data_IF_880224468690
#
_entry.id   IF_880224468690
#
_cell.length_a   1.000
_cell.length_b   1.000
_cell.length_c   1.000
_cell.angle_alpha   90.00
_cell.angle_beta   90.00
_cell.angle_gamma   90.00
#
_symmetry.space_group_name_H-M   'P 1'
#
loop_
_entity.id
_entity.type
_entity.pdbx_description
1 polymer ?
#
# COMPACT_ATOMS: atom_id res chain seq x y z
N UNK A 1 16.91 10.88 14.36
CA UNK A 1 16.36 11.92 15.12
C UNK A 1 14.48 11.36 15.04
N UNK A 2 13.50 11.14 15.48
CA UNK A 2 12.01 11.38 15.14
C UNK A 2 12.28 12.35 13.98
N UNK A 3 10.88 12.00 13.22
CA UNK A 3 10.53 12.57 11.94
C UNK A 3 9.36 13.35 12.32
N UNK A 4 8.32 12.95 13.05
CA UNK A 4 7.58 13.79 14.21
C UNK A 4 7.62 14.24 15.73
N UNK A 5 8.03 15.49 15.76
CA UNK A 5 8.25 16.45 16.97
C UNK A 5 6.51 16.34 17.75
N UNK A 6 5.95 15.24 18.20
CA UNK A 6 5.12 14.88 18.67
C UNK A 6 5.28 13.72 19.89
N UNK A 7 3.98 13.79 20.67
CA UNK A 7 4.03 11.92 21.64
C UNK A 7 3.37 11.50 21.01
N UNK A 8 2.99 10.21 21.24
CA UNK A 8 1.78 9.32 20.90
C UNK A 8 0.19 9.26 21.30
N UNK A 9 -0.40 9.54 20.01
CA UNK A 9 -1.96 10.39 20.36
C UNK A 9 -2.37 9.28 21.00
N UNK A 10 -2.66 9.62 21.50
CA UNK A 10 -4.12 8.96 23.14
C UNK A 10 -5.62 9.29 22.97
N UNK A 11 -6.41 8.93 24.07
CA UNK A 11 -7.64 9.32 23.93
C UNK A 11 -7.64 9.83 25.00
N UNK A 12 -8.36 11.40 24.85
CA UNK A 12 -8.44 12.28 25.99
C UNK A 12 -9.80 12.67 26.25
N UNK A 13 -10.58 11.92 26.00
CA UNK A 13 -12.25 12.70 25.45
C UNK A 13 -12.42 13.53 24.76
N UNK A 14 -13.56 13.96 24.85
CA UNK A 14 -14.26 15.34 24.30
C UNK A 14 -14.24 16.23 24.76
N UNK A 15 -13.42 16.54 26.22
CA UNK A 15 -13.24 17.91 26.97
C UNK A 15 -12.25 17.93 26.27
N UNK A 16 -10.92 17.42 26.16
CA UNK A 16 -9.31 17.76 25.57
C UNK A 16 -9.45 19.29 24.85
N UNK A 17 -8.55 19.64 25.21
CA UNK A 17 -8.16 21.24 24.31
C UNK A 17 -6.75 20.82 23.25
N UNK A 18 -6.30 19.71 23.70
CA UNK A 18 -5.28 18.74 22.95
C UNK A 18 -5.62 18.56 21.34
N UNK A 19 -4.97 19.69 20.25
CA UNK A 19 -5.24 18.99 18.58
C UNK A 19 -4.78 17.93 18.06
N UNK A 20 -3.85 16.95 19.17
CA UNK A 20 -3.36 16.20 19.03
C UNK A 20 -3.78 14.77 19.75
N UNK A 21 -4.97 14.40 19.90
CA UNK A 21 -5.70 13.95 21.11
C UNK A 21 -7.13 12.65 20.04
N UNK A 22 -7.21 11.85 20.96
CA UNK A 22 -8.06 10.99 20.16
C UNK A 22 -9.26 11.74 20.60
N UNK A 23 -10.87 12.29 20.80
CA UNK A 23 -11.46 12.81 21.41
C UNK A 23 -12.88 12.00 21.33
N UNK A 24 -12.93 10.96 20.54
CA UNK A 24 -14.11 10.09 20.76
C UNK A 24 -14.12 9.00 20.46
N UNK A 25 -13.05 8.38 19.54
CA UNK A 25 -12.38 7.32 19.22
C UNK A 25 -11.81 6.54 21.17
N UNK A 26 -12.25 5.82 21.92
CA UNK A 26 -11.40 5.34 23.01
C UNK A 26 -11.20 3.70 22.41
N UNK A 27 -10.11 3.94 22.16
CA UNK A 27 -9.44 2.25 21.92
C UNK A 27 -10.05 1.24 22.93
N UNK A 28 -9.65 1.57 24.47
CA UNK A 28 -10.07 0.65 24.91
C UNK A 28 -11.59 0.36 26.16
N UNK A 29 -12.29 1.19 25.22
CA UNK A 29 -13.63 1.37 25.91
C UNK A 29 -14.15 -0.22 25.19
N UNK A 30 -14.37 -1.13 26.68
CA UNK A 30 -15.52 -2.39 26.09
C UNK A 30 -16.73 -2.15 25.59
N UNK A 31 -17.39 -2.71 24.76
CA UNK A 31 -18.35 -3.00 24.14
C UNK A 31 -19.14 -4.40 23.58
N UNK A 32 -20.04 -5.28 24.22
CA UNK A 32 -20.19 -6.16 23.85
C UNK A 32 -18.89 -7.19 24.48
N UNK A 33 -18.28 -7.04 25.56
CA UNK A 33 -17.90 -8.01 25.57
C UNK A 33 -15.94 -8.00 24.85
N UNK A 34 -16.11 -7.02 24.01
CA UNK A 34 -14.53 -6.77 23.29
C UNK A 34 -14.30 -5.17 23.33
N UNK A 35 -12.99 -4.98 23.29
CA UNK A 35 -12.31 -3.84 22.97
C UNK A 35 -12.82 -3.05 21.98
N UNK A 36 -12.71 -1.65 21.74
CA UNK A 36 -13.27 -1.17 20.29
C UNK A 36 -12.12 -1.26 19.56
N UNK A 37 -11.05 -1.35 19.66
CA UNK A 37 -9.85 -1.69 19.33
C UNK A 37 -10.01 -2.78 18.29
N UNK A 38 -10.70 -3.96 18.88
CA UNK A 38 -11.16 -5.27 18.63
C UNK A 38 -12.16 -5.57 17.44
N UNK A 39 -12.91 -4.29 17.78
CA UNK A 39 -14.28 -4.03 16.55
C UNK A 39 -13.53 -3.73 15.52
N UNK A 40 -12.85 -2.39 15.75
CA UNK A 40 -12.73 -1.61 14.27
C UNK A 40 -10.76 -1.51 14.06
N UNK A 41 -10.52 -2.52 13.36
CA UNK A 41 -9.37 -2.72 12.93
C UNK A 41 -8.54 -2.02 12.19
N UNK A 42 -8.09 -0.37 12.70
CA UNK A 42 -7.93 0.28 11.73
C UNK A 42 -6.33 -0.37 11.00
N UNK A 43 -6.32 0.28 9.41
CA UNK A 43 -4.95 0.17 8.37
C UNK A 43 -4.61 1.32 8.05
N UNK A 44 -3.31 1.53 8.29
CA UNK A 44 -2.63 2.89 7.33
C UNK A 44 -2.46 1.99 5.94
N UNK A 45 -3.47 3.20 5.17
CA UNK A 45 -2.70 2.81 3.84
C UNK A 45 -1.51 3.49 3.28
N UNK A 46 -0.54 2.79 2.85
CA UNK A 46 0.71 3.47 2.89
C UNK A 46 1.21 4.74 1.39
N UNK A 47 0.04 4.34 0.80
CA UNK A 47 -0.13 5.42 -0.72
C UNK A 47 -0.95 6.49 -0.22
N UNK A 48 -2.00 7.00 0.49
CA UNK A 48 -1.89 8.15 1.60
C UNK A 48 -1.38 8.60 2.15
N UNK A 49 -0.43 7.88 3.19
CA UNK A 49 0.16 8.68 4.49
C UNK A 49 1.55 9.19 3.50
N UNK A 50 2.03 8.05 2.70
CA UNK A 50 3.32 8.52 2.32
C UNK A 50 3.71 9.08 1.27
N UNK A 51 2.65 8.64 0.23
CA UNK A 51 2.73 9.46 -1.35
C UNK A 51 1.69 10.00 -1.61
N UNK A 52 0.56 10.87 -0.67
CA UNK A 52 -0.31 11.66 -1.38
C UNK A 52 1.25 13.34 -1.18
N UNK A 53 0.94 13.57 -2.94
CA UNK A 53 1.50 14.74 -2.99
C UNK A 53 0.44 15.84 -3.30
N UNK A 54 -0.76 15.62 -2.83
CA UNK A 54 -2.46 16.82 -2.73
C UNK A 54 -2.52 16.88 -4.38
N UNK A 55 -2.49 15.96 -5.24
CA UNK A 55 -2.86 15.96 -6.11
C UNK A 55 -4.75 15.93 -6.34
N UNK A 56 -5.14 16.88 -7.20
CA UNK A 56 -6.69 17.13 -7.59
C UNK A 56 -7.28 16.99 -8.55
N UNK A 57 -8.58 17.48 -8.98
CA UNK A 57 -8.87 17.61 -10.57
C UNK A 57 -8.02 18.56 -11.24
N UNK A 58 -7.91 19.44 -10.43
CA UNK A 58 -7.25 20.82 -11.27
C UNK A 58 -6.10 20.72 -11.59
N UNK A 59 -5.08 20.01 -10.71
CA UNK A 59 -3.30 19.60 -11.45
C UNK A 59 -2.76 18.44 -10.85
N UNK A 60 -1.52 18.45 -10.75
CA UNK A 60 -0.16 17.25 -10.31
C UNK A 60 -0.43 18.10 -8.89
N UNK A 61 0.20 17.29 -7.89
CA UNK A 61 0.48 16.98 -6.77
C UNK A 61 1.27 18.83 -6.58
N UNK A 62 1.60 19.01 -5.32
CA UNK A 62 1.48 20.36 -5.02
C UNK A 62 2.59 20.49 -3.96
N UNK A 63 2.29 18.74 -2.94
CA UNK A 63 3.18 18.90 -1.72
C UNK A 63 4.37 18.46 -1.54
N UNK A 64 5.59 18.75 -1.24
CA UNK A 64 6.44 17.77 -1.24
C UNK A 64 6.68 17.75 0.18
N UNK A 65 6.84 16.85 0.59
CA UNK A 65 6.73 15.97 1.99
C UNK A 65 8.30 16.03 2.51
N UNK A 66 8.35 16.38 4.02
CA UNK A 66 9.68 16.34 4.74
C UNK A 66 10.57 15.32 4.59
N UNK A 67 10.02 13.94 3.91
CA UNK A 67 11.29 12.57 3.79
C UNK A 67 11.29 12.44 2.69
N UNK A 68 10.93 13.17 1.86
CA UNK A 68 10.99 13.15 0.33
C UNK A 68 11.63 14.09 -0.18
N UNK A 69 12.51 13.27 -1.05
CA UNK A 69 13.48 14.58 -2.16
C UNK A 69 12.95 14.46 -3.54
N UNK A 70 11.93 13.86 -3.86
CA UNK A 70 11.46 13.68 -5.09
C UNK A 70 12.21 12.53 -5.96
N UNK A 71 13.21 12.00 -5.49
CA UNK A 71 14.13 11.04 -6.40
C UNK A 71 12.93 9.85 -6.41
N UNK A 72 13.80 8.84 -7.32
CA UNK A 72 12.84 7.28 -7.36
C UNK A 72 13.83 6.56 -6.90
N UNK A 73 14.43 6.58 -5.96
CA UNK A 73 15.65 6.03 -5.41
C UNK A 73 15.36 4.96 -4.06
N UNK A 74 15.83 3.71 -4.05
CA UNK A 74 15.85 2.46 -2.82
C UNK A 74 16.13 3.28 -1.55
N UNK A 75 16.87 4.41 -1.85
CA UNK A 75 17.39 5.25 -0.99
C UNK A 75 16.30 5.73 0.29
N UNK A 76 15.46 6.31 -0.66
CA UNK A 76 14.38 7.25 0.02
C UNK A 76 13.02 6.45 -0.14
N UNK A 77 13.03 5.02 -0.36
CA UNK A 77 12.15 4.45 -0.31
C UNK A 77 12.46 3.44 1.28
N UNK A 78 13.40 3.28 1.57
CA UNK A 78 13.71 2.92 2.76
C UNK A 78 13.98 4.09 3.73
N UNK A 79 14.00 5.18 3.85
CA UNK A 79 13.44 6.75 4.70
C UNK A 79 12.41 6.33 4.73
N UNK A 80 11.45 6.40 3.83
CA UNK A 80 10.04 6.52 3.96
C UNK A 80 9.50 5.38 4.58
N UNK A 81 10.04 4.38 4.68
CA UNK A 81 9.57 3.16 5.86
C UNK A 81 10.07 3.53 7.31
N UNK A 82 10.81 3.92 7.53
CA UNK A 82 11.25 4.61 8.80
C UNK A 82 10.15 5.71 9.14
N UNK A 83 9.85 6.46 8.30
CA UNK A 83 8.98 7.19 8.67
C UNK A 83 7.49 6.86 8.67
N UNK A 84 7.17 6.11 7.91
CA UNK A 84 5.89 5.05 8.23
C UNK A 84 5.77 4.16 9.45
N UNK A 85 6.49 3.56 9.77
CA UNK A 85 6.78 2.89 11.27
C UNK A 85 6.14 4.02 12.26
N UNK A 86 7.20 4.56 12.41
CA UNK A 86 7.01 5.87 13.42
C UNK A 86 5.79 6.66 13.29
N UNK A 87 5.05 6.52 12.27
CA UNK A 87 3.53 7.72 12.32
C UNK A 87 2.60 6.49 12.90
N UNK A 88 2.85 5.49 12.65
CA UNK A 88 2.17 4.26 12.81
C UNK A 88 1.90 4.01 14.11
N UNK A 89 3.24 3.99 15.13
CA UNK A 89 3.28 3.71 16.31
C UNK A 89 2.57 4.57 16.79
N UNK A 90 3.38 6.37 16.75
CA UNK A 90 2.41 7.83 17.43
C UNK A 90 1.37 8.17 16.99
N UNK A 91 0.35 7.57 15.90
CA UNK A 91 -0.84 6.94 15.83
C UNK A 91 -1.88 5.83 16.58
N UNK A 92 -0.61 5.09 17.18
CA UNK A 92 -1.66 3.59 17.52
C UNK A 92 -2.16 3.22 16.97
N UNK A 93 -1.47 2.92 15.26
CA UNK A 93 -2.31 1.96 14.46
C UNK A 93 -1.71 0.84 14.04
N UNK A 94 -2.45 -0.67 14.14
CA UNK A 94 -1.83 -1.82 14.57
C UNK A 94 -1.59 -2.92 13.29
N UNK A 95 -2.20 -2.28 12.18
CA UNK A 95 -2.07 -2.50 10.49
C UNK A 95 -1.80 -1.59 9.52
N UNK A 96 -1.30 -2.60 8.39
CA UNK A 96 -0.79 -1.27 7.38
C UNK A 96 -1.14 -2.13 6.00
N UNK A 97 -1.33 -1.45 4.88
CA UNK A 97 -1.48 -1.99 3.75
C UNK A 97 -0.39 -1.28 2.80
N UNK A 98 -0.18 -1.83 1.55
CA UNK A 98 0.92 -1.70 0.31
C UNK A 98 0.19 -1.44 -1.39
N UNK A 99 1.04 -0.74 -1.86
CA UNK A 99 0.52 -1.30 -3.35
C UNK A 99 2.63 -1.27 -3.08
N UNK A 100 3.15 -2.44 -4.21
CA UNK A 100 4.13 -2.71 -4.30
C UNK A 100 4.64 -1.26 -5.06
N UNK A 101 4.28 -0.65 -5.83
CA UNK A 101 4.87 0.25 -6.31
C UNK A 101 4.60 1.89 -5.54
N UNK A 102 4.22 1.76 -4.77
CA UNK A 102 4.08 3.26 -3.86
C UNK A 102 5.45 2.53 -2.56
N UNK A 103 5.22 1.81 -2.32
CA UNK A 103 6.52 1.04 -1.49
C UNK A 103 7.80 1.52 -1.87
N UNK A 104 7.73 0.81 -3.29
CA UNK A 104 8.77 0.66 -3.51
C UNK A 104 9.51 1.02 -5.20
N UNK A 105 9.73 1.64 -5.67
CA UNK A 105 9.78 2.30 -7.19
C UNK A 105 10.18 1.42 -8.26
N UNK A 106 10.24 1.87 -9.48
CA UNK A 106 10.31 0.77 -10.63
C UNK A 106 11.81 0.88 -10.60
N UNK A 107 12.81 0.24 -11.05
CA UNK A 107 14.44 0.46 -11.15
C UNK A 107 14.03 0.11 -12.89
N UNK A 108 15.79 -0.02 -13.54
CA UNK A 108 15.77 -0.29 -14.97
C UNK A 108 15.49 -1.68 -15.20
N UNK A 109 15.31 -3.10 -14.34
CA UNK A 109 14.97 -4.14 -14.64
C UNK A 109 14.29 -4.54 -13.96
N UNK A 110 13.69 -5.69 -13.79
CA UNK A 110 12.48 -6.45 -12.96
C UNK A 110 13.17 -6.62 -11.84
N UNK A 111 15.05 -7.31 -12.48
CA UNK A 111 15.59 -8.23 -11.57
C UNK A 111 16.23 -6.88 -10.57
N UNK A 112 16.70 -5.91 -11.11
CA UNK A 112 16.78 -4.50 -9.65
C UNK A 112 15.67 -4.22 -9.24
N UNK A 113 14.76 -3.91 -9.75
CA UNK A 113 13.38 -3.83 -9.09
C UNK A 113 13.10 -4.53 -7.91
N UNK A 114 13.23 -6.27 -7.91
CA UNK A 114 12.91 -7.09 -7.25
C UNK A 114 14.43 -7.14 -6.03
N UNK A 115 15.46 -6.83 -6.50
CA UNK A 115 16.51 -6.67 -5.31
C UNK A 115 15.95 -5.51 -4.17
N UNK A 116 15.44 -4.69 -5.19
CA UNK A 116 15.31 -2.92 -4.33
C UNK A 116 13.89 -3.50 -3.42
N UNK A 117 12.92 -4.41 -3.69
CA UNK A 117 11.78 -4.76 -3.16
C UNK A 117 12.33 -5.61 -2.02
N UNK A 118 13.15 -6.54 -2.30
CA UNK A 118 13.55 -7.44 -1.05
C UNK A 118 14.38 -6.44 0.28
N UNK A 119 14.92 -5.60 -0.14
CA UNK A 119 15.85 -4.55 0.89
C UNK A 119 14.24 -3.69 1.41
N UNK A 120 13.94 -3.06 1.10
CA UNK A 120 12.24 -2.64 1.74
C UNK A 120 11.85 -3.26 1.76
N UNK A 121 11.27 -4.60 2.05
CA UNK A 121 10.73 -5.98 2.72
C UNK A 121 11.94 -6.01 4.07
N UNK A 122 12.94 -6.45 3.89
CA UNK A 122 13.83 -6.15 5.15
C UNK A 122 13.27 -5.12 6.02
N UNK A 123 13.43 -3.85 5.70
CA UNK A 123 13.23 -2.51 6.22
C UNK A 123 11.77 -2.86 7.02
N UNK A 124 10.84 -3.22 6.49
CA UNK A 124 9.19 -3.84 6.37
C UNK A 124 9.73 -4.01 7.95
N UNK A 125 9.93 -5.61 7.87
CA UNK A 125 10.03 -6.64 8.46
C UNK A 125 10.89 -5.86 10.01
N UNK A 126 11.60 -5.33 9.84
CA UNK A 126 12.60 -4.44 11.01
C UNK A 126 11.57 -3.33 11.79
N UNK A 127 10.60 -3.00 11.06
CA UNK A 127 9.74 -1.77 11.69
C UNK A 127 8.15 -2.92 12.51
N UNK A 128 7.93 -3.73 11.90
CA UNK A 128 7.13 -4.48 12.50
C UNK A 128 7.59 -5.34 13.50
N UNK A 129 8.92 -5.61 14.39
CA UNK A 129 9.38 -6.24 14.52
C UNK A 129 9.50 -4.75 15.75
N UNK A 130 10.06 -3.68 15.28
CA UNK A 130 9.58 -3.02 16.44
C UNK A 130 9.04 -2.62 17.28
N UNK A 131 7.44 -2.39 15.97
CA UNK A 131 6.60 -1.63 16.81
C UNK A 131 5.54 -2.55 16.97
N UNK A 132 5.77 -3.71 16.89
CA UNK A 132 4.35 -5.11 16.73
C UNK A 132 3.34 -5.05 16.03
N UNK A 133 3.40 -3.79 14.35
CA UNK A 133 2.60 -3.32 13.73
C UNK A 133 2.72 -4.25 12.44
N UNK A 134 1.66 -4.71 12.08
CA UNK A 134 1.02 -6.40 10.74
C UNK A 134 0.44 -5.54 9.48
N UNK A 135 1.04 -6.36 8.84
CA UNK A 135 0.54 -6.43 7.27
C UNK A 135 -0.93 -6.48 7.66
N UNK A 136 -1.55 -5.99 6.90
CA UNK A 136 -3.17 -6.45 6.71
C UNK A 136 -3.46 -7.39 5.35
N UNK A 137 -2.73 -6.55 4.41
CA UNK A 137 -2.66 -7.07 2.99
C UNK A 137 -1.94 -5.80 2.03
N UNK A 138 -1.41 -7.10 1.00
CA UNK A 138 -0.38 -6.38 -0.15
C UNK A 138 -1.29 -6.50 -1.52
N UNK A 139 -1.37 -5.57 -2.20
CA UNK A 139 -1.67 -5.43 -3.63
C UNK A 139 -0.55 -4.97 -4.54
N UNK A 140 -1.00 -5.44 -6.02
CA UNK A 140 0.29 -4.65 -6.92
C UNK A 140 -0.90 -3.47 -7.80
N UNK A 141 0.81 -2.66 -7.89
CA UNK A 141 -0.01 -1.30 -8.57
C UNK A 141 0.08 -1.49 -10.14
N UNK A 142 -0.99 -2.81 -10.84
CA UNK A 142 -0.69 -2.67 -12.77
C UNK A 142 -1.30 -1.63 -12.97
N UNK A 143 -1.81 -0.44 -13.03
CA UNK A 143 -2.46 0.63 -12.99
C UNK A 143 -1.75 2.06 -12.96
N UNK A 144 -0.79 2.44 -12.67
CA UNK A 144 -0.10 3.74 -12.85
C UNK A 144 0.50 4.15 -14.00
N UNK A 145 1.29 2.79 -14.16
CA UNK A 145 2.45 3.15 -14.74
C UNK A 145 1.97 3.34 -16.55
N UNK A 146 2.10 3.75 -17.37
CA UNK A 146 1.60 3.63 -18.62
C UNK A 146 1.23 2.38 -19.61
N UNK A 147 1.88 1.91 -19.39
CA UNK A 147 1.94 0.10 -19.93
C UNK A 147 0.24 -0.59 -19.83
N UNK A 148 0.10 0.09 -18.42
CA UNK A 148 -1.16 -0.18 -18.22
C UNK A 148 -2.32 0.18 -18.70
N UNK A 149 -2.00 1.08 -19.45
CA UNK A 149 -3.65 1.92 -19.89
C UNK A 149 -4.59 1.08 -20.47
N UNK A 150 -4.53 -0.10 -21.29
CA UNK A 150 -5.15 -0.89 -21.74
C UNK A 150 -5.39 -2.44 -20.38
N UNK A 151 -5.19 -2.04 -19.33
CA UNK A 151 -5.33 -3.18 -18.42
C UNK A 151 -3.84 -3.69 -17.92
N UNK A 152 -4.19 -4.14 -17.12
CA UNK A 152 -2.85 -5.41 -16.72
C UNK A 152 -3.04 -6.38 -17.14
N UNK A 153 -3.75 -7.63 -16.18
CA UNK A 153 -3.83 -8.64 -16.24
C UNK A 153 -4.78 -9.01 -17.87
N UNK A 154 -5.94 -8.32 -18.04
CA UNK A 154 -6.52 -7.96 -19.58
C UNK A 154 -5.72 -7.58 -20.40
N UNK A 155 -4.64 -7.46 -20.52
CA UNK A 155 -4.23 -6.27 -21.60
C UNK A 155 -3.96 -6.92 -22.98
N UNK A 156 -4.63 -6.47 -24.50
CA UNK A 156 -4.18 -7.26 -24.90
C UNK A 156 -2.49 -7.82 -25.60
N UNK A 157 -1.31 -7.10 -25.02
CA UNK A 157 -0.59 -7.30 -25.13
C UNK A 157 0.57 -8.26 -24.14
N UNK A 158 0.45 -9.61 -24.70
CA UNK A 158 0.91 -10.40 -23.90
C UNK A 158 2.30 -10.13 -22.74
N UNK A 159 2.96 -9.26 -23.85
CA UNK A 159 4.29 -9.06 -22.81
C UNK A 159 4.05 -7.92 -21.94
N UNK A 160 2.92 -7.17 -21.81
CA UNK A 160 1.98 -6.39 -20.62
C UNK A 160 1.71 -7.52 -19.44
N UNK A 161 0.82 -8.58 -20.06
CA UNK A 161 0.73 -9.39 -19.32
C UNK A 161 1.35 -10.40 -18.62
N UNK A 162 2.40 -10.74 -19.17
CA UNK A 162 3.47 -10.95 -18.33
C UNK A 162 4.60 -10.61 -17.34
N UNK A 163 3.95 -9.37 -17.31
CA UNK A 163 5.15 -8.18 -16.81
C UNK A 163 4.06 -8.17 -15.48
N UNK A 164 2.46 -7.73 -15.86
CA UNK A 164 1.99 -7.49 -14.85
C UNK A 164 1.98 -8.97 -13.80
N UNK A 165 2.28 -10.29 -14.19
CA UNK A 165 2.27 -11.33 -13.75
C UNK A 165 3.77 -11.43 -12.95
N UNK A 166 4.29 -10.87 -13.43
CA UNK A 166 6.12 -10.84 -12.77
C UNK A 166 5.94 -9.73 -11.58
N UNK A 167 5.18 -8.96 -11.52
CA UNK A 167 5.14 -7.68 -10.81
C UNK A 167 3.80 -8.55 -9.03
N UNK A 168 3.13 -9.01 -9.76
CA UNK A 168 1.73 -10.14 -8.50
C UNK A 168 2.88 -11.26 -7.72
N UNK A 169 3.26 -12.09 -8.99
CA UNK A 169 4.41 -13.17 -8.15
C UNK A 169 5.39 -12.59 -7.05
N UNK A 170 5.75 -11.87 -7.26
CA UNK A 170 6.71 -11.16 -6.00
C UNK A 170 6.06 -10.41 -5.22
N UNK A 171 5.36 -9.71 -5.36
CA UNK A 171 4.06 -8.84 -4.27
C UNK A 171 3.63 -9.59 -3.48
N UNK A 172 3.23 -11.16 -4.11
CA UNK A 172 2.44 -12.13 -2.83
C UNK A 172 3.46 -13.05 -2.30
N UNK A 173 4.88 -12.90 -2.89
CA UNK A 173 6.14 -14.05 -2.24
C UNK A 173 6.23 -13.05 -0.70
N UNK A 174 6.06 -11.08 -1.07
CA UNK A 174 6.65 -10.54 -0.01
C UNK A 174 5.58 -9.84 0.99
N UNK A 175 4.05 -10.10 0.64
CA UNK A 175 2.99 -10.59 1.28
C UNK A 175 3.01 -11.57 2.20
N UNK A 176 3.26 -12.73 1.85
CA UNK A 176 3.43 -13.94 2.41
C UNK A 176 4.76 -14.12 3.55
N UNK A 177 5.90 -13.29 3.11
CA UNK A 177 7.06 -13.29 3.95
C UNK A 177 7.08 -12.03 5.15
N UNK A 178 6.21 -11.19 4.65
CA UNK A 178 5.81 -9.89 5.62
C UNK A 178 4.45 -10.32 7.03
N UNK A 179 3.88 -11.79 6.80
CA UNK A 179 3.03 -12.40 7.69
C UNK A 179 1.78 -11.42 7.12
N UNK A 180 1.49 -11.13 6.13
CA UNK A 180 -0.02 -10.25 5.29
C UNK A 180 -1.02 -11.68 5.54
N UNK A 181 -2.41 -10.47 6.03
CA UNK A 181 -3.31 -11.76 6.79
C UNK A 181 -4.04 -12.23 4.59
N UNK A 182 -3.89 -11.00 3.95
CA UNK A 182 -4.76 -11.43 2.70
C UNK A 182 -3.51 -10.48 1.37
N UNK A 183 -3.94 -10.56 0.68
CA UNK A 183 -3.67 -10.29 -1.24
C UNK A 183 -5.09 -9.48 -1.62
N UNK A 184 -4.69 -8.33 -1.92
CA UNK A 184 -5.81 -7.77 -3.05
C UNK A 184 -5.16 -7.81 -4.24
N UNK A 185 -6.36 -8.34 -4.99
CA UNK A 185 -6.74 -7.91 -6.90
C UNK A 185 -7.26 -6.99 -7.07
N UNK A 186 -6.42 -6.00 -7.29
CA UNK A 186 -7.39 -4.67 -7.82
C UNK A 186 -6.93 -4.83 -9.17
N UNK A 187 -8.16 -4.20 -10.09
CA UNK A 187 -8.40 -3.83 -11.35
C UNK A 187 -8.50 -2.76 -11.92
N UNK A 188 -7.44 -1.71 -11.39
CA UNK A 188 -7.65 -0.48 -11.74
C UNK A 188 -7.88 0.35 -12.76
N UNK A 189 -6.97 -1.10 -14.13
CA UNK A 189 -7.57 -0.35 -15.40
C UNK A 189 -7.67 -1.67 -15.80
N UNK A 190 -9.02 -2.49 -15.69
CA UNK A 190 -8.84 -3.86 -16.33
C UNK A 190 -10.57 -3.83 -16.37
N UNK A 191 -11.15 -4.74 -17.28
CA UNK A 191 -12.23 -3.78 -17.87
C UNK A 191 -12.28 -3.28 -19.06
N UNK A 192 -13.23 -1.92 -19.34
CA UNK A 192 -13.68 -1.35 -20.35
C UNK A 192 -13.79 0.02 -19.82
N UNK A 193 -12.95 0.85 -20.85
CA UNK A 193 -13.72 2.59 -20.82
C UNK A 193 -14.89 2.94 -21.83
N UNK A 194 -14.86 2.06 -22.98
CA UNK A 194 -15.77 2.45 -24.13
C UNK A 194 -16.22 0.66 -24.43
N UNK A 195 -17.65 0.46 -24.27
CA UNK A 195 -17.87 -0.97 -25.31
C UNK A 195 -17.77 -0.63 -26.88
N UNK A 196 -17.74 0.28 -27.20
CA UNK A 196 -17.70 -0.10 -29.21
C UNK A 196 -15.98 -0.47 -28.90
N UNK A 197 -15.21 -0.90 -27.96
CA UNK A 197 -13.71 -1.20 -28.39
C UNK A 197 -13.55 -2.18 -27.38
N UNK A 198 -14.23 -2.52 -26.77
CA UNK A 198 -13.75 -3.67 -25.80
C UNK A 198 -14.35 -4.77 -25.68
N UNK A 199 -14.13 -5.98 -26.15
CA UNK A 199 -14.80 -7.46 -26.15
C UNK A 199 -14.68 -7.37 -24.35
N UNK A 200 -16.10 -7.60 -23.83
CA UNK A 200 -16.60 -8.27 -22.48
C UNK A 200 -15.94 -9.37 -22.10
N UNK A 201 -16.47 -10.37 -23.17
CA UNK A 201 -15.98 -11.71 -22.62
C UNK A 201 -14.36 -11.90 -22.60
N UNK A 202 -13.41 -11.52 -23.29
CA UNK A 202 -12.12 -11.91 -23.32
C UNK A 202 -11.71 -10.75 -22.02
N UNK A 203 -12.10 -9.87 -21.69
CA UNK A 203 -12.02 -9.30 -20.24
C UNK A 203 -11.97 -9.80 -19.60
N UNK A 204 -13.17 -10.30 -18.96
CA UNK A 204 -13.55 -10.89 -18.43
C UNK A 204 -13.03 -12.80 -18.03
N UNK A 205 -13.13 -13.04 -19.02
CA UNK A 205 -12.13 -14.79 -19.39
C UNK A 205 -10.74 -14.23 -19.01
N UNK A 206 -9.95 -13.46 -19.37
CA UNK A 206 -8.42 -12.67 -19.28
C UNK A 206 -8.57 -12.75 -17.81
N UNK A 207 -8.86 -12.17 -16.96
CA UNK A 207 -9.12 -11.92 -15.56
C UNK A 207 -9.64 -12.84 -14.61
N UNK A 208 -10.42 -13.63 -15.04
CA UNK A 208 -10.62 -14.76 -14.30
C UNK A 208 -9.34 -16.11 -14.70
N UNK A 209 -9.03 -15.91 -15.57
CA UNK A 209 -7.48 -16.99 -16.00
C UNK A 209 -6.16 -16.29 -14.89
N UNK A 210 -6.01 -15.10 -14.76
CA UNK A 210 -5.44 -14.38 -13.98
C UNK A 210 -5.49 -14.68 -12.87
N UNK A 211 -6.84 -14.33 -12.30
CA UNK A 211 -6.66 -14.71 -10.81
C UNK A 211 -6.84 -16.17 -10.55
N UNK A 212 -7.05 -17.06 -11.08
CA UNK A 212 -6.74 -18.22 -11.22
C UNK A 212 -5.28 -19.42 -10.88
N UNK A 213 -4.82 -18.15 -12.14
CA UNK A 213 -2.90 -18.62 -11.65
C UNK A 213 -2.36 -18.37 -10.41
N UNK A 214 -3.01 -17.37 -10.18
CA UNK A 214 -2.43 -16.00 -8.77
C UNK A 214 -2.79 -17.19 -7.94
N UNK A 215 -4.22 -17.73 -7.90
CA UNK A 215 -4.45 -18.23 -6.51
C UNK A 215 -3.85 -19.58 -6.95
N UNK A 216 -3.18 -20.15 -7.45
CA UNK A 216 -2.48 -21.54 -7.41
C UNK A 216 -0.63 -21.26 -7.01
N UNK A 217 -0.75 -19.95 -7.08
CA UNK A 217 1.27 -19.86 -6.39
C UNK A 217 0.96 -19.31 -5.45
#
# INVERSE_FOLDING_TARGET
>A
MPHFDCDKIQYEGTSSKSPLAFKHYNPDEIVGGKSMKDHLRFAAPYWHVMRNERGDPFGAGTALMPWDDGSASVEIALTRVDVFFEFLDKMGIEYYCFHARDMCPEAGSVEETNSWMDAVADKLEEGQKATGVKLLWGTCNLFSHRRYMNGGPTNPDPAVVAMAAAQVKKCLELTHRLGGENFVMWGGRDGYQCLLNTDMEAEASGYAAFLRATSRH
#
